data_IF_079544222890
#
_entry.id   IF_079544222890
#
_cell.length_a   1.000
_cell.length_b   1.000
_cell.length_c   1.000
_cell.angle_alpha   90.00
_cell.angle_beta   90.00
_cell.angle_gamma   90.00
#
_symmetry.space_group_name_H-M   'P 1'
#
loop_
_entity.id
_entity.type
_entity.pdbx_description
1 polymer ?
#
# COMPACT_ATOMS: atom_id res chain seq x y z
N UNK A 1 -10.59 -9.42 -23.07
CA UNK A 1 -8.91 -9.96 -22.58
C UNK A 1 -9.30 -10.79 -21.51
N UNK A 2 -8.82 -12.22 -21.10
CA UNK A 2 -8.72 -13.13 -19.99
C UNK A 2 -7.89 -12.35 -18.90
N UNK A 3 -8.04 -12.89 -17.81
CA UNK A 3 -7.21 -12.40 -17.14
C UNK A 3 -5.55 -12.60 -16.33
N UNK A 4 -5.95 -14.02 -17.38
CA UNK A 4 -4.42 -14.62 -17.00
C UNK A 4 -3.46 -14.40 -17.98
N UNK A 5 -4.26 -13.21 -19.38
CA UNK A 5 -3.34 -12.55 -20.14
C UNK A 5 -2.89 -11.22 -20.07
N UNK A 6 -3.12 -11.02 -18.31
CA UNK A 6 -2.66 -9.40 -18.45
C UNK A 6 -1.61 -9.39 -17.70
N UNK A 7 -1.00 -7.96 -18.01
CA UNK A 7 0.81 -7.96 -16.90
C UNK A 7 0.15 -8.08 -15.15
N UNK A 8 1.16 -8.16 -14.59
CA UNK A 8 1.33 -8.15 -13.21
C UNK A 8 0.35 -6.75 -12.64
N UNK A 9 0.60 -5.94 -13.32
CA UNK A 9 -0.04 -4.54 -12.59
C UNK A 9 -1.54 -4.42 -12.96
N UNK A 10 -1.94 -4.52 -14.22
CA UNK A 10 -3.25 -4.98 -14.62
C UNK A 10 -3.58 -6.00 -14.10
N UNK A 11 -3.30 -7.10 -13.34
CA UNK A 11 -4.13 -8.33 -12.43
C UNK A 11 -4.06 -7.54 -11.15
N UNK A 12 -3.14 -6.87 -10.74
CA UNK A 12 -3.97 -5.97 -9.69
C UNK A 12 -4.72 -5.11 -9.38
N UNK A 13 -5.37 -3.95 -10.67
CA UNK A 13 -6.24 -3.63 -11.11
C UNK A 13 -7.38 -4.61 -11.08
N UNK A 14 -7.07 -5.30 -12.15
CA UNK A 14 -8.30 -6.32 -11.45
C UNK A 14 -8.90 -6.85 -10.68
N UNK A 15 -8.19 -7.32 -9.79
CA UNK A 15 -8.72 -7.33 -8.31
C UNK A 15 -8.97 -6.85 -7.65
N UNK A 16 -8.70 -5.71 -7.37
CA UNK A 16 -9.00 -4.24 -6.36
C UNK A 16 -10.29 -4.42 -6.71
N UNK A 17 -10.26 -3.75 -8.56
CA UNK A 17 -11.86 -3.54 -8.97
C UNK A 17 -12.84 -4.53 -8.51
N UNK A 18 -12.44 -5.62 -8.61
CA UNK A 18 -13.80 -7.00 -8.52
C UNK A 18 -13.74 -6.87 -6.45
N UNK A 19 -12.64 -6.45 -5.78
CA UNK A 19 -13.01 -6.47 -4.66
C UNK A 19 -13.90 -5.23 -4.01
N UNK A 20 -13.73 -3.95 -5.14
CA UNK A 20 -14.70 -2.60 -4.94
C UNK A 20 -16.00 -2.96 -5.41
N UNK A 21 -16.23 -4.03 -6.18
CA UNK A 21 -17.73 -4.48 -6.93
C UNK A 21 -18.90 -4.97 -5.67
N UNK A 22 -17.80 -5.69 -4.28
CA UNK A 22 -18.78 -5.98 -3.12
C UNK A 22 -19.41 -4.60 -2.29
N UNK A 23 -18.99 -3.73 -2.46
CA UNK A 23 -19.01 -2.24 -1.88
C UNK A 23 -18.46 -2.49 -0.43
N UNK A 24 -17.06 -2.87 -0.77
CA UNK A 24 -16.83 -3.26 1.12
C UNK A 24 -16.83 -1.80 2.08
N UNK A 25 -16.62 -2.08 3.35
CA UNK A 25 -16.23 -0.98 4.14
C UNK A 25 -14.85 -1.01 4.65
N UNK A 26 -14.41 -2.32 4.54
CA UNK A 26 -12.59 -2.45 4.30
C UNK A 26 -12.34 -3.24 3.49
N UNK A 27 -11.01 -2.61 2.71
CA UNK A 27 -10.61 -3.03 1.96
C UNK A 27 -9.25 -3.58 1.77
N UNK A 28 -8.91 -5.00 1.95
CA UNK A 28 -7.37 -5.11 2.48
C UNK A 28 -6.66 -5.00 1.52
N UNK A 29 -5.47 -4.92 1.63
CA UNK A 29 -4.33 -4.93 0.04
C UNK A 29 -3.13 -5.05 0.68
N UNK A 30 -2.69 -6.64 0.02
CA UNK A 30 -1.79 -6.94 0.17
C UNK A 30 -0.43 -6.90 -0.47
N UNK A 31 0.74 -6.70 -0.33
CA UNK A 31 2.03 -5.86 -0.98
C UNK A 31 1.41 -5.75 -2.74
N UNK A 32 0.63 -4.86 -2.44
CA UNK A 32 0.52 -4.73 -4.22
C UNK A 32 1.66 -4.33 -5.15
N UNK A 33 2.59 -4.01 -4.86
CA UNK A 33 3.71 -3.60 -5.33
C UNK A 33 4.66 -4.93 -5.99
N UNK A 34 4.40 -5.99 -4.96
CA UNK A 34 5.16 -7.05 -5.25
C UNK A 34 5.86 -7.40 -6.57
N UNK A 35 6.81 -7.47 -7.00
CA UNK A 35 7.37 -7.98 -8.24
C UNK A 35 6.90 -7.28 -9.67
N UNK A 36 6.55 -6.08 -9.49
CA UNK A 36 6.19 -5.10 -10.32
C UNK A 36 7.19 -4.06 -10.58
N UNK A 37 7.07 -3.61 -11.99
CA UNK A 37 8.25 -2.95 -12.11
C UNK A 37 8.61 -0.95 -11.12
N UNK A 38 9.43 -0.54 -11.74
CA UNK A 38 9.01 1.22 -10.74
C UNK A 38 7.77 1.80 -11.13
N UNK A 39 7.77 1.61 -12.89
CA UNK A 39 6.61 2.54 -13.36
C UNK A 39 5.28 1.71 -13.02
N UNK A 40 5.31 0.23 -13.26
CA UNK A 40 3.87 -0.58 -12.62
C UNK A 40 3.50 -0.37 -11.37
N UNK A 41 4.26 -0.32 -10.68
CA UNK A 41 4.18 0.38 -9.10
C UNK A 41 3.96 1.50 -8.40
N UNK A 42 4.12 2.56 -9.73
CA UNK A 42 3.90 3.93 -9.28
C UNK A 42 2.09 3.64 -9.68
N UNK A 43 1.69 2.80 -10.97
CA UNK A 43 0.29 3.23 -11.75
C UNK A 43 -0.49 2.15 -10.41
N UNK A 44 0.06 1.17 -9.89
CA UNK A 44 -0.89 0.89 -8.93
C UNK A 44 -1.25 1.86 -7.56
N UNK A 45 -0.06 2.43 -7.12
CA UNK A 45 -0.22 2.94 -6.07
C UNK A 45 -0.85 4.24 -6.66
N UNK A 46 -0.93 5.21 -7.37
CA UNK A 46 -2.04 6.22 -8.12
C UNK A 46 -3.34 5.12 -7.88
N UNK A 47 -3.65 4.36 -8.69
CA UNK A 47 -5.27 3.65 -8.33
C UNK A 47 -5.60 3.58 -7.26
N UNK A 48 -4.41 3.18 -6.07
CA UNK A 48 -5.20 3.12 -4.91
C UNK A 48 -5.35 4.01 -3.73
N UNK A 49 -4.69 5.40 -4.37
CA UNK A 49 -4.58 6.66 -3.76
C UNK A 49 -6.24 6.77 -4.58
N UNK A 50 -7.12 6.93 -5.20
CA UNK A 50 -7.98 7.18 -6.19
C UNK A 50 -9.07 6.44 -5.31
N UNK A 51 -9.01 4.88 -4.33
CA UNK A 51 -10.00 4.41 -4.08
C UNK A 51 -10.31 4.93 -2.81
N UNK A 52 -9.82 5.54 -2.14
CA UNK A 52 -10.10 6.12 -0.62
C UNK A 52 -11.03 7.66 -0.58
N UNK A 53 -12.18 6.86 -0.55
CA UNK A 53 -13.71 7.81 -0.39
C UNK A 53 -14.13 7.29 0.80
N UNK A 54 -14.74 8.33 1.60
CA UNK A 54 -16.00 8.04 2.57
C UNK A 54 -16.32 7.00 2.76
N UNK A 55 -16.51 6.41 3.98
CA UNK A 55 -17.28 5.01 4.26
C UNK A 55 -16.52 3.91 3.35
N UNK A 56 -15.10 3.89 2.84
CA UNK A 56 -14.46 2.83 2.68
C UNK A 56 -13.09 2.84 3.57
N UNK A 57 -12.57 2.09 4.09
CA UNK A 57 -11.23 2.09 5.23
C UNK A 57 -10.24 0.81 4.10
N UNK A 58 -9.45 1.71 4.19
CA UNK A 58 -8.41 0.95 3.25
C UNK A 58 -7.53 0.76 4.25
N UNK A 59 -7.04 -0.83 4.33
CA UNK A 59 -5.73 -1.48 5.56
C UNK A 59 -4.52 -1.78 4.21
N UNK A 60 -3.57 -1.55 4.12
CA UNK A 60 -2.59 -1.65 3.40
C UNK A 60 -1.19 -1.76 3.47
N UNK A 61 -1.14 -3.35 3.33
CA UNK A 61 0.71 -3.62 3.39
C UNK A 61 1.45 -3.85 2.85
N UNK A 62 2.82 -3.30 3.02
CA UNK A 62 3.43 -2.59 1.96
C UNK A 62 4.74 -2.46 2.45
N UNK A 63 5.86 -3.32 1.40
CA UNK A 63 7.34 -2.65 1.94
C UNK A 63 7.66 -1.67 1.33
N UNK A 64 7.10 -1.35 0.00
CA UNK A 64 8.10 0.35 -0.24
C UNK A 64 7.21 1.74 0.59
N UNK A 65 8.43 1.81 1.59
CA UNK A 65 8.17 2.54 2.91
C UNK A 65 7.80 3.90 2.63
N UNK A 66 8.61 4.57 1.57
CA UNK A 66 7.84 6.09 0.99
C UNK A 66 6.61 5.97 0.73
N UNK A 67 6.06 5.57 -0.38
CA UNK A 67 4.69 5.01 -1.25
C UNK A 67 3.79 5.06 0.01
N UNK A 68 4.41 3.90 1.08
CA UNK A 68 2.92 3.55 1.86
C UNK A 68 2.80 5.14 2.91
N UNK A 69 3.87 5.63 3.08
CA UNK A 69 3.92 6.41 3.88
C UNK A 69 3.01 8.17 3.62
N UNK A 70 2.95 8.32 2.38
CA UNK A 70 2.35 9.04 1.79
C UNK A 70 0.92 8.92 1.31
N UNK A 71 0.38 7.38 0.55
CA UNK A 71 -0.73 7.26 0.80
C UNK A 71 -1.59 7.04 2.02
N UNK A 72 -0.84 6.33 3.25
CA UNK A 72 -1.75 6.32 4.41
C UNK A 72 -1.61 7.42 5.28
N UNK A 73 -2.93 7.67 6.23
CA UNK A 73 -2.87 9.27 7.02
C UNK A 73 -2.25 8.46 8.28
N UNK A 74 -2.33 6.65 8.40
CA UNK A 74 -1.92 6.31 9.85
C UNK A 74 -0.91 4.82 9.56
N UNK A 75 0.08 4.99 9.92
CA UNK A 75 1.13 3.74 9.57
C UNK A 75 1.54 3.23 10.78
N UNK A 76 1.68 1.53 10.75
CA UNK A 76 2.76 1.37 11.66
C UNK A 76 3.56 -0.13 10.75
N UNK A 77 4.55 0.57 11.80
CA UNK A 77 6.03 -0.17 11.04
C UNK A 77 6.05 -1.50 11.91
N UNK A 78 5.96 -2.36 11.54
CA UNK A 78 6.23 -4.31 12.33
C UNK A 78 7.68 -4.57 11.85
N UNK A 79 7.87 -5.24 12.74
CA UNK A 79 9.47 -5.60 12.84
C UNK A 79 9.51 -6.92 13.58
N UNK A 80 9.41 -8.41 12.93
CA UNK A 80 9.35 -9.84 14.02
C UNK A 80 8.31 -9.85 14.79
N UNK A 81 6.85 -9.68 14.28
CA UNK A 81 6.09 -9.73 14.53
C UNK A 81 5.51 -8.67 15.81
N UNK A 82 6.14 -7.62 15.83
CA UNK A 82 6.37 -6.73 16.94
C UNK A 82 5.76 -5.32 16.58
N UNK A 83 4.58 -4.38 16.80
CA UNK A 83 4.41 -2.86 16.27
C UNK A 83 6.11 -2.60 16.47
N UNK A 84 6.92 -1.63 16.51
CA UNK A 84 7.71 -0.83 16.78
C UNK A 84 7.33 0.04 16.48
N UNK A 85 6.62 1.24 15.91
CA UNK A 85 6.32 2.31 15.85
C UNK A 85 5.40 2.45 15.05
N UNK A 86 4.80 3.54 14.96
CA UNK A 86 3.20 3.84 14.95
C UNK A 86 3.04 5.37 14.31
N UNK A 87 2.52 6.64 13.11
CA UNK A 87 1.97 7.60 13.19
C UNK A 87 1.61 7.92 11.92
N UNK A 88 2.00 9.12 11.89
CA UNK A 88 1.32 10.10 10.23
C UNK A 88 2.70 9.51 9.83
N UNK A 89 2.48 9.36 8.73
CA UNK A 89 3.75 9.26 7.74
C UNK A 89 5.25 10.49 7.67
N UNK A 90 4.50 11.60 7.95
CA UNK A 90 5.51 12.86 8.26
C UNK A 90 6.64 12.42 9.46
N UNK A 91 5.47 11.87 10.72
CA UNK A 91 5.98 11.86 12.07
C UNK A 91 6.93 10.64 11.85
N UNK A 92 6.89 9.25 11.39
CA UNK A 92 7.80 8.40 10.83
C UNK A 92 8.95 8.99 10.00
N UNK A 93 8.70 9.39 9.01
CA UNK A 93 9.96 9.96 8.14
C UNK A 93 11.10 10.55 8.66
N UNK A 94 10.57 11.42 10.26
CA UNK A 94 11.25 12.09 10.58
C UNK A 94 12.22 11.86 12.07
N UNK A 95 11.66 10.53 12.04
CA UNK A 95 12.50 9.86 12.75
C UNK A 95 13.49 8.95 12.71
N UNK A 96 14.91 9.58 12.72
CA UNK A 96 16.15 9.28 12.17
C UNK A 96 16.57 7.67 12.75
N UNK A 97 16.32 8.14 13.72
CA UNK A 97 16.21 6.24 14.51
C UNK A 97 15.93 5.49 13.78
N UNK A 98 14.34 5.27 13.66
CA UNK A 98 13.52 4.57 12.95
C UNK A 98 14.01 4.16 11.63
N UNK A 99 14.53 5.36 10.68
CA UNK A 99 14.88 5.41 9.41
C UNK A 99 16.38 4.55 9.41
N UNK A 100 17.56 4.91 10.27
CA UNK A 100 18.65 4.17 10.43
C UNK A 100 18.21 2.72 10.59
N UNK A 101 17.93 2.20 11.17
CA UNK A 101 17.23 1.29 11.84
C UNK A 101 16.68 0.26 11.16
N UNK A 102 15.62 0.39 10.53
CA UNK A 102 14.37 -0.11 9.98
C UNK A 102 13.93 0.17 8.48
N UNK A 103 14.17 1.49 7.87
CA UNK A 103 13.56 1.58 6.83
C UNK A 103 14.01 2.07 5.67
N UNK A 104 15.64 1.77 5.87
CA UNK A 104 16.50 1.77 4.85
C UNK A 104 16.47 3.00 4.00
N UNK A 105 15.91 4.82 4.36
CA UNK A 105 15.71 5.23 4.17
C UNK A 105 16.93 6.18 4.29
#
# INVERSE_FOLDING_TARGET
QVAGTLSGGEQQMVAIGRALMSKPRLLLIDEPSLGLSPRVRGEVFAAISEIHRPGVAVLLVEQEVAKAFQLASRNYVLSQGRVIAQGTGAELSADEGLRAAYLGM
#
